data_IF_349629283414
#
_entry.id   IF_349629283414
#
_cell.length_a   1.000
_cell.length_b   1.000
_cell.length_c   1.000
_cell.angle_alpha   90.00
_cell.angle_beta   90.00
_cell.angle_gamma   90.00
#
_symmetry.space_group_name_H-M   'P 1'
#
loop_
_entity.id
_entity.type
_entity.pdbx_description
1 polymer ?
#
# COMPACT_ATOMS: atom_id res chain seq x y z
N UNK A 1 -2.42 1.46 19.73
CA UNK A 1 -2.98 1.98 18.17
C UNK A 1 -2.55 1.08 17.15
N UNK A 2 -3.18 0.08 16.36
CA UNK A 2 -2.13 -0.40 15.58
C UNK A 2 -2.54 0.10 14.03
N UNK A 3 -1.60 0.75 13.52
CA UNK A 3 -0.88 1.10 12.15
C UNK A 3 -0.68 0.48 11.28
N UNK A 4 -1.53 -0.24 10.09
CA UNK A 4 -1.49 -0.95 9.48
C UNK A 4 -0.76 -0.04 8.09
N UNK A 5 0.35 -0.72 7.61
CA UNK A 5 1.00 -0.14 6.66
C UNK A 5 1.75 -0.87 5.34
N UNK A 6 0.97 -0.66 4.10
CA UNK A 6 0.92 -1.68 3.01
C UNK A 6 1.31 -1.02 2.18
N UNK A 7 2.59 -1.25 1.43
CA UNK A 7 3.00 -0.50 0.18
C UNK A 7 3.19 -1.12 -1.02
N UNK A 8 3.32 -0.62 -2.18
CA UNK A 8 3.90 -0.95 -3.02
C UNK A 8 5.69 -0.47 -4.16
N UNK A 9 5.79 -1.59 -4.96
CA UNK A 9 7.26 -1.02 -5.37
C UNK A 9 7.79 0.46 -5.21
N UNK A 10 6.84 1.09 -5.78
CA UNK A 10 6.89 2.35 -6.64
C UNK A 10 6.14 3.57 -5.45
N UNK A 11 6.99 3.91 -4.62
CA UNK A 11 7.44 5.17 -3.48
C UNK A 11 8.28 6.17 -3.63
N UNK A 12 7.82 7.28 -3.36
CA UNK A 12 9.26 8.29 -3.10
C UNK A 12 9.32 8.22 -1.42
N UNK A 13 10.72 7.41 -1.67
CA UNK A 13 11.33 7.74 -0.17
C UNK A 13 11.19 8.67 0.64
N UNK A 14 11.57 9.93 0.00
CA UNK A 14 12.20 11.39 1.31
C UNK A 14 10.55 11.52 1.04
N UNK A 15 8.94 11.51 0.52
CA UNK A 15 7.75 11.50 1.48
C UNK A 15 7.57 10.72 2.36
N UNK A 16 7.79 9.64 1.86
CA UNK A 16 7.35 8.20 3.44
C UNK A 16 8.40 8.35 4.24
N UNK A 17 9.50 9.10 4.49
CA UNK A 17 10.17 9.38 5.15
C UNK A 17 9.79 10.39 6.33
N UNK A 18 9.40 11.26 5.52
CA UNK A 18 8.72 12.79 6.27
C UNK A 18 7.30 11.97 6.85
N UNK A 19 6.81 11.10 6.12
CA UNK A 19 5.37 10.28 6.72
C UNK A 19 5.96 9.75 8.01
N UNK A 20 6.96 9.06 8.12
CA UNK A 20 7.04 8.09 9.26
C UNK A 20 7.55 8.63 10.55
N UNK A 21 8.57 9.93 10.13
CA UNK A 21 8.76 10.86 11.22
C UNK A 21 7.86 11.24 11.93
N UNK A 22 6.77 12.26 10.89
CA UNK A 22 5.74 13.10 12.00
C UNK A 22 4.55 11.74 12.60
N UNK A 23 4.42 11.06 11.92
CA UNK A 23 3.84 9.95 12.38
C UNK A 23 4.32 9.21 14.11
N UNK A 24 5.38 9.10 14.11
CA UNK A 24 6.51 9.14 15.65
C UNK A 24 6.14 10.07 16.20
N UNK A 25 6.61 11.74 15.86
CA UNK A 25 6.46 12.58 16.72
C UNK A 25 4.73 12.53 17.39
N UNK A 26 3.92 12.35 16.66
CA UNK A 26 2.21 12.08 16.73
C UNK A 26 2.02 10.74 18.08
N UNK A 27 2.51 10.04 17.22
CA UNK A 27 1.77 8.21 18.04
C UNK A 27 3.31 7.39 18.67
N UNK A 28 4.07 8.18 19.44
CA UNK A 28 5.48 7.38 19.46
C UNK A 28 5.13 5.56 20.00
N UNK A 29 3.96 5.86 20.63
CA UNK A 29 3.92 4.18 21.34
C UNK A 29 2.70 3.63 20.32
N UNK A 30 2.74 3.80 18.84
CA UNK A 30 2.05 3.14 17.85
C UNK A 30 2.23 1.36 17.76
N UNK A 31 1.71 1.06 17.43
CA UNK A 31 2.45 -0.81 16.55
C UNK A 31 2.11 -0.43 15.48
N UNK A 32 3.68 -0.54 14.64
CA UNK A 32 3.39 -1.03 13.50
C UNK A 32 3.34 -1.67 12.82
N UNK A 33 2.07 -2.47 11.97
CA UNK A 33 1.83 -3.88 11.48
C UNK A 33 2.05 -3.57 9.68
N UNK A 34 3.31 -4.33 9.23
CA UNK A 34 4.07 -4.20 7.66
C UNK A 34 4.45 -5.76 7.41
N UNK A 35 3.76 -5.69 6.26
CA UNK A 35 4.44 -7.11 5.34
C UNK A 35 5.84 -7.34 5.41
N UNK A 36 5.54 -8.86 4.23
CA UNK A 36 7.29 -8.91 4.08
C UNK A 36 8.22 -8.82 2.97
N UNK A 37 7.13 -7.89 2.22
CA UNK A 37 7.23 -8.36 0.43
C UNK A 37 8.87 -7.28 0.47
N UNK A 38 9.51 -8.58 0.12
CA UNK A 38 10.69 -8.05 -0.47
C UNK A 38 10.94 -6.82 -1.38
N UNK A 39 10.11 -7.08 -2.71
CA UNK A 39 9.98 -5.92 -3.61
C UNK A 39 9.19 -4.44 -3.66
N UNK A 40 8.60 -4.60 -2.40
CA UNK A 40 7.55 -3.62 -1.48
C UNK A 40 8.51 -2.62 -0.92
N UNK A 41 7.66 -1.38 -0.58
CA UNK A 41 8.07 -0.44 0.48
C UNK A 41 7.95 -1.06 1.51
N UNK A 42 8.05 -2.04 2.50
CA UNK A 42 7.73 -2.63 3.07
C UNK A 42 8.87 -3.11 4.05
N UNK A 43 10.25 -3.98 3.80
CA UNK A 43 11.57 -3.98 4.37
C UNK A 43 11.70 -2.13 4.92
N UNK A 44 11.57 -1.71 3.80
CA UNK A 44 12.13 0.02 4.57
C UNK A 44 11.46 0.47 5.18
N UNK A 45 10.08 0.18 5.51
CA UNK A 45 9.14 0.62 6.54
C UNK A 45 9.57 0.20 7.97
N UNK A 46 9.79 -0.90 7.87
CA UNK A 46 10.54 -2.11 8.91
C UNK A 46 11.66 -1.59 9.74
N UNK A 47 12.43 -1.32 8.67
CA UNK A 47 14.01 -0.58 9.08
C UNK A 47 13.73 0.92 9.29
N UNK A 48 13.01 1.71 8.96
CA UNK A 48 13.00 2.55 9.58
C UNK A 48 11.93 3.36 10.59
N UNK A 49 10.87 2.53 10.67
CA UNK A 49 9.94 2.35 12.19
C UNK A 49 11.14 1.53 12.92
N UNK A 50 11.67 0.94 13.11
CA UNK A 50 12.82 0.36 14.04
C UNK A 50 13.59 1.32 14.60
N UNK A 51 14.06 1.93 13.69
CA UNK A 51 15.37 3.02 13.81
C UNK A 51 14.57 4.14 14.90
N UNK A 52 13.60 4.32 14.38
CA UNK A 52 12.58 5.70 14.95
C UNK A 52 11.93 5.41 16.40
N UNK A 53 12.07 3.61 16.64
CA UNK A 53 11.60 3.38 18.13
C UNK A 53 10.28 2.54 18.19
N UNK A 54 9.48 2.52 17.12
CA UNK A 54 8.37 2.01 16.99
C UNK A 54 7.85 0.42 17.54
N UNK A 55 7.22 -0.20 18.20
CA UNK A 55 6.85 -1.89 17.80
C UNK A 55 6.69 -2.27 16.64
N UNK A 56 7.16 -3.14 15.92
CA UNK A 56 6.86 -3.77 14.94
C UNK A 56 6.43 -4.70 14.94
N UNK A 57 5.20 -4.91 14.19
CA UNK A 57 4.60 -7.00 13.27
C UNK A 57 4.67 -6.79 11.69
N UNK A 58 5.67 -8.32 11.79
CA UNK A 58 5.21 -8.57 10.54
C UNK A 58 5.14 -9.85 10.57
N UNK A 59 3.86 -10.08 10.11
CA UNK A 59 3.10 -11.32 10.04
C UNK A 59 3.76 -11.94 9.45
N UNK A 60 3.65 -13.53 9.25
CA UNK A 60 4.18 -14.34 8.75
C UNK A 60 3.93 -14.36 7.28
N UNK A 61 4.71 -14.76 6.36
CA UNK A 61 4.20 -14.66 4.80
C UNK A 61 3.15 -15.74 4.46
N UNK A 62 2.43 -15.99 3.94
CA UNK A 62 1.35 -16.82 3.46
C UNK A 62 2.16 -18.05 2.06
N UNK A 63 2.34 -18.86 2.54
CA UNK A 63 3.51 -20.25 1.89
C UNK A 63 3.20 -19.35 0.06
N UNK A 64 4.50 -19.83 0.03
CA UNK A 64 4.34 -19.87 -1.70
C UNK A 64 3.33 -20.60 -2.81
N UNK A 65 2.43 -21.54 -2.16
CA UNK A 65 1.88 -22.32 -3.03
C UNK A 65 0.72 -21.61 -3.31
N UNK A 66 0.16 -20.64 -2.56
CA UNK A 66 -0.83 -19.82 -3.02
C UNK A 66 -0.55 -18.82 -3.66
N UNK A 67 0.16 -18.40 -4.68
CA UNK A 67 0.49 -17.73 -5.95
C UNK A 67 0.57 -15.92 -5.25
N UNK A 68 -0.66 -15.72 -6.62
CA UNK A 68 -1.11 -13.81 -5.96
C UNK A 68 -1.86 -13.84 -4.96
N UNK A 69 -2.72 -15.12 -4.50
CA UNK A 69 -3.03 -15.26 -3.19
C UNK A 69 -3.04 -15.18 -2.38
N UNK A 70 -1.59 -15.55 -2.14
CA UNK A 70 -0.89 -15.57 -0.95
C UNK A 70 -0.36 -13.89 -0.87
N UNK A 71 -0.30 -12.92 -1.52
CA UNK A 71 -0.40 -11.90 -1.43
C UNK A 71 -1.42 -11.25 -0.54
N UNK A 72 -2.63 -11.33 -1.21
CA UNK A 72 -4.04 -11.25 -0.56
C UNK A 72 -3.84 -11.59 0.36
N UNK A 73 -3.88 -12.72 1.09
CA UNK A 73 -4.36 -13.30 2.38
C UNK A 73 -3.10 -12.47 3.62
N UNK A 74 -1.88 -12.26 2.90
CA UNK A 74 -0.75 -11.54 3.79
C UNK A 74 -1.27 -9.97 3.70
N UNK A 75 -1.70 -9.47 3.26
CA UNK A 75 -2.45 -7.95 2.99
C UNK A 75 -3.74 -8.15 4.28
N UNK A 76 -4.40 -9.08 4.04
CA UNK A 76 -5.41 -9.62 4.91
C UNK A 76 -4.96 -9.21 6.40
N UNK A 77 -3.77 -10.49 6.82
CA UNK A 77 -2.51 -10.46 7.86
C UNK A 77 -2.52 -8.91 8.45
N UNK A 78 -2.15 -8.40 7.71
CA UNK A 78 -0.97 -6.93 7.98
C UNK A 78 -2.72 -5.98 8.25
N UNK A 79 -3.99 -6.06 7.57
CA UNK A 79 -4.63 -5.24 8.25
C UNK A 79 -5.40 -5.40 9.14
N UNK A 80 -5.65 -6.44 9.70
CA UNK A 80 -5.89 -7.53 10.64
C UNK A 80 -5.76 -6.58 12.31
N UNK A 81 -7.41 -6.07 12.48
CA UNK A 81 -7.15 -5.69 14.04
C UNK A 81 -6.59 -4.15 13.60
N UNK A 82 -6.64 -3.58 12.58
CA UNK A 82 -5.93 -1.91 12.51
C UNK A 82 -6.92 -1.29 12.74
N UNK A 83 -6.19 -0.54 13.98
CA UNK A 83 -7.11 1.32 14.28
C UNK A 83 -6.86 2.08 12.50
N UNK A 84 -6.08 2.12 12.12
CA UNK A 84 -5.72 2.97 10.66
C UNK A 84 -5.04 1.93 9.94
N UNK A 85 -5.22 2.57 8.62
CA UNK A 85 -4.93 1.77 7.50
C UNK A 85 -3.66 3.08 6.73
N UNK A 86 -2.75 2.28 6.21
CA UNK A 86 -2.01 3.53 5.41
C UNK A 86 -1.53 2.65 4.20
N UNK A 87 -1.86 3.02 3.02
CA UNK A 87 -1.59 2.97 1.76
C UNK A 87 -0.29 3.31 1.25
N UNK A 88 1.15 2.87 0.88
CA UNK A 88 2.01 3.63 0.23
C UNK A 88 2.14 3.51 -1.18
N UNK A 89 2.38 4.21 -2.05
CA UNK A 89 2.82 4.33 -3.54
C UNK A 89 0.82 4.97 -4.22
N UNK A 90 0.94 3.84 -5.96
CA UNK A 90 0.04 3.77 -6.37
C UNK A 90 -1.33 3.38 -6.00
N UNK A 91 -2.69 3.89 -5.94
CA UNK A 91 -3.75 3.04 -5.78
C UNK A 91 -4.16 2.14 -6.69
N UNK A 92 -3.61 2.33 -7.78
CA UNK A 92 -3.91 1.85 -9.41
C UNK A 92 -3.37 0.15 -9.52
N UNK A 93 -2.30 0.14 -8.58
CA UNK A 93 -1.42 -1.14 -8.60
C UNK A 93 -0.81 -2.03 -7.29
N UNK A 94 -0.96 -3.34 -7.65
CA UNK A 94 0.23 -3.97 -6.41
C UNK A 94 -0.34 -4.08 -5.29
N UNK A 95 -0.04 -4.13 -3.87
CA UNK A 95 -0.05 -4.38 -2.95
C UNK A 95 -1.58 -3.54 -2.25
N UNK A 96 -1.25 -1.75 -2.92
CA UNK A 96 -1.54 -0.81 -2.07
C UNK A 96 -3.73 -0.77 -2.32
N UNK A 97 -3.30 -1.32 -3.52
CA UNK A 97 -4.40 -1.50 -4.49
C UNK A 97 -5.37 -2.39 -3.46
N UNK A 98 -4.83 -3.50 -3.83
CA UNK A 98 -5.50 -4.94 -3.01
C UNK A 98 -5.62 -4.29 -1.11
N UNK A 99 -5.17 -4.00 -0.73
CA UNK A 99 -5.12 -3.12 1.14
C UNK A 99 -6.82 -2.35 0.53
N UNK A 100 -6.88 -1.27 0.01
CA UNK A 100 -7.62 -0.38 -0.34
C UNK A 100 -8.61 -1.16 -0.69
N UNK A 101 -9.25 -2.47 -1.46
CA UNK A 101 -9.88 -3.33 -2.06
C UNK A 101 -10.60 -3.99 -0.89
N UNK A 102 -9.94 -4.37 0.09
CA UNK A 102 -9.47 -5.36 1.55
C UNK A 102 -10.73 -4.14 2.02
N UNK A 103 -10.17 -2.94 2.65
CA UNK A 103 -10.58 -2.00 3.34
C UNK A 103 -12.13 -1.41 2.68
N UNK A 104 -11.85 -1.67 1.79
CA UNK A 104 -13.92 -1.44 0.54
C UNK A 104 -14.67 -2.54 1.40
N UNK A 105 -14.33 -3.67 1.25
CA UNK A 105 -15.29 -4.36 1.71
C UNK A 105 -15.89 -4.62 3.52
N UNK A 106 -14.61 -4.32 3.89
CA UNK A 106 -14.57 -4.62 5.43
C UNK A 106 -15.62 -3.28 6.02
N UNK A 107 -15.22 -2.14 5.25
CA UNK A 107 -16.02 -0.50 5.48
C UNK A 107 -17.31 -0.85 5.19
N UNK A 108 -17.85 -1.59 4.07
CA UNK A 108 -19.61 -1.75 3.87
C UNK A 108 -20.17 -2.14 4.39
N UNK A 109 -19.47 -3.23 5.75
CA UNK A 109 -20.33 -3.39 6.49
C UNK A 109 -19.87 -3.24 8.38
N UNK A 110 -18.93 -1.78 8.26
CA UNK A 110 -18.87 -1.90 9.93
C UNK A 110 -19.45 -0.22 10.41
N UNK A 111 -19.90 -0.69 11.41
CA UNK A 111 -20.50 0.60 12.26
C UNK A 111 -19.27 1.83 12.08
N UNK A 112 -18.14 1.32 12.97
CA UNK A 112 -17.05 2.07 13.10
C UNK A 112 -15.80 2.08 11.86
N UNK A 113 -15.67 3.14 10.80
CA UNK A 113 -14.92 2.67 9.89
C UNK A 113 -13.68 2.97 10.01
N UNK A 114 -13.05 1.89 9.79
CA UNK A 114 -11.05 2.21 9.78
C UNK A 114 -10.92 3.79 8.65
N UNK A 115 -10.32 4.63 9.47
CA UNK A 115 -9.60 5.33 8.51
C UNK A 115 -8.54 4.63 7.94
N UNK A 116 -8.84 5.01 6.17
CA UNK A 116 -7.40 5.08 4.91
C UNK A 116 -6.55 5.73 4.93
N UNK A 117 -5.19 5.95 4.84
CA UNK A 117 -4.66 7.35 4.46
C UNK A 117 -3.73 6.62 3.54
N UNK A 118 -3.69 7.88 2.58
CA UNK A 118 -2.91 7.25 1.25
C UNK A 118 -1.07 8.36 1.21
N UNK A 119 -0.05 7.95 1.32
CA UNK A 119 0.91 8.29 0.99
C UNK A 119 1.67 8.05 -0.71
N UNK A 120 0.91 8.88 -1.11
CA UNK A 120 1.07 9.11 -2.72
C UNK A 120 2.85 8.26 -3.31
N UNK A 121 2.67 7.76 -4.20
CA UNK A 121 3.72 8.14 -5.47
C UNK A 121 3.21 8.95 -6.36
N UNK A 122 4.60 9.96 -6.53
CA UNK A 122 4.32 11.04 -7.87
C UNK A 122 3.60 10.47 -8.90
N UNK A 123 2.75 10.74 -9.25
CA UNK A 123 1.88 10.55 -10.41
C UNK A 123 2.79 10.96 -11.92
N UNK A 124 3.38 10.05 -12.07
CA UNK A 124 4.23 10.37 -13.52
C UNK A 124 3.00 10.94 -14.46
N UNK A 125 3.19 12.31 -14.46
CA UNK A 125 2.55 12.88 -15.43
C UNK A 125 2.12 12.03 -16.57
N UNK A 126 0.73 11.72 -17.10
CA UNK A 126 0.71 11.27 -18.08
C UNK A 126 0.79 12.11 -19.68
N UNK A 127 2.01 11.67 -20.54
CA UNK A 127 2.39 12.43 -21.53
C UNK A 127 1.20 11.88 -22.25
N UNK A 128 0.18 13.15 -22.72
CA UNK A 128 -0.83 13.28 -23.48
C UNK A 128 -1.05 12.19 -24.73
N UNK A 129 -1.56 11.24 -24.45
CA UNK A 129 -1.74 10.25 -25.77
C UNK A 129 -1.74 10.89 -27.08
N UNK A 130 -1.35 10.74 -28.12
CA UNK A 130 -1.30 11.41 -28.99
C UNK A 130 -2.20 10.23 -29.58
N UNK A 131 -3.67 10.60 -30.14
CA UNK A 131 -4.28 10.22 -30.70
C UNK A 131 -3.85 10.16 -32.37
N UNK A 132 -3.08 8.94 -32.33
CA UNK A 132 -3.02 8.06 -33.38
C UNK A 132 -4.12 7.89 -34.65
N UNK A 133 -4.54 8.71 -35.12
CA UNK A 133 -5.71 9.12 -36.54
C UNK A 133 -5.25 7.89 -37.13
N UNK A 134 -6.31 6.63 -37.20
CA UNK A 134 -6.23 5.24 -38.04
C UNK A 134 -6.83 5.99 -39.08
N UNK A 135 -6.13 6.62 -40.34
CA UNK A 135 -6.97 6.69 -41.92
C UNK A 135 -6.85 5.64 -42.14
N UNK A 136 -8.26 4.80 -42.12
CA UNK A 136 -8.50 3.62 -43.04
C UNK A 136 -8.11 3.17 -44.56
N UNK A 137 -7.35 2.42 -44.59
CA UNK A 137 -7.23 2.17 -45.79
C UNK A 137 -8.78 1.27 -46.41
N UNK A 138 -9.41 1.94 -47.65
CA UNK A 138 -10.44 1.75 -48.21
C UNK A 138 -9.91 1.00 -49.66
N UNK A 139 -9.47 0.20 -49.36
CA UNK A 139 -9.67 -0.92 -51.12
C UNK A 139 -11.15 -0.80 -51.51
N UNK A 140 -11.42 -1.33 -52.99
CA UNK A 140 -12.32 -1.49 -53.86
C UNK A 140 -13.31 -0.34 -54.30
N UNK A 141 -13.75 -0.16 -55.40
CA UNK A 141 -13.23 -0.67 -56.38
C UNK A 141 -13.19 0.23 -57.59
#
# INVERSE_FOLDING_TARGET
>A
MRIAIVGGANYVKETLDTFLTKLFQKHPGATIVVGSALRSCEPYVREKCHALGFTIITPEPNHVAFGDEAIACQVNDVLLNADVIVTVGSATGGRAKIATDVWKRCHAWRENPIPLHNVAAVVKEKKPVERKAKKKSQAEA
#
